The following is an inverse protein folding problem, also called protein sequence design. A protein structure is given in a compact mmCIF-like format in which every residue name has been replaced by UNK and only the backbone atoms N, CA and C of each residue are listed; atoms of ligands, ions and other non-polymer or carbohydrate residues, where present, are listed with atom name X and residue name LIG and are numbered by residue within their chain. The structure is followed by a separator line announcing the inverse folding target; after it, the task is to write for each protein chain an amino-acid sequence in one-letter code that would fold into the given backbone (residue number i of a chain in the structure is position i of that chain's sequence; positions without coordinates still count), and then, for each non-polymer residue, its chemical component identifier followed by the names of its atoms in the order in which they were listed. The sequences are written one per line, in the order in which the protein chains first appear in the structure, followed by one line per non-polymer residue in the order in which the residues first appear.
data_IF_351499903531
#
_entry.id   IF_351499903531
#
_cell.length_a   1.000
_cell.length_b   1.000
_cell.length_c   1.000
_cell.angle_alpha   90.00
_cell.angle_beta   90.00
_cell.angle_gamma   90.00
#
_symmetry.space_group_name_H-M   'P 1'
#
loop_
_entity.id
_entity.type
_entity.pdbx_description
1 polymer ?
#
# COMPACT_ATOMS: atom_id res chain seq x y z
N UNK A 1 21.37 -18.31 37.29
CA UNK A 1 22.59 -17.62 36.98
C UNK A 1 22.71 -17.22 35.43
N UNK A 2 23.08 -16.00 34.77
CA UNK A 2 23.52 -15.86 33.81
C UNK A 2 25.26 -16.04 33.18
N UNK A 3 25.50 -16.72 32.27
CA UNK A 3 26.99 -17.02 31.94
C UNK A 3 27.85 -15.46 31.60
N UNK A 4 28.60 -15.77 31.54
CA UNK A 4 29.60 -14.62 30.77
C UNK A 4 29.26 -15.28 29.56
N UNK A 5 29.73 -14.03 28.54
CA UNK A 5 29.16 -13.90 27.35
C UNK A 5 28.15 -12.75 26.75
N UNK A 6 28.08 -12.75 25.43
CA UNK A 6 26.96 -12.18 24.65
C UNK A 6 25.40 -12.60 24.41
N UNK A 7 24.40 -12.22 25.25
CA UNK A 7 23.58 -12.54 25.29
C UNK A 7 22.42 -11.65 24.01
N UNK A 8 21.11 -11.90 23.88
CA UNK A 8 20.27 -10.96 23.47
C UNK A 8 19.40 -11.12 24.62
N UNK A 9 18.54 -10.30 24.94
CA UNK A 9 17.21 -10.12 25.54
C UNK A 9 16.11 -9.70 24.40
N UNK A 10 15.28 -9.78 24.40
CA UNK A 10 14.17 -10.04 23.38
C UNK A 10 12.56 -9.87 24.73
N UNK A 11 12.10 -8.87 24.87
CA UNK A 11 10.30 -9.13 25.78
C UNK A 11 9.38 -9.38 24.60
N UNK A 12 8.91 -10.56 25.29
CA UNK A 12 7.63 -10.45 24.49
C UNK A 12 6.94 -10.46 25.08
N UNK A 13 5.85 -9.55 24.63
CA UNK A 13 4.56 -9.51 24.94
C UNK A 13 3.44 -9.41 23.99
N UNK A 14 2.10 -9.31 23.99
CA UNK A 14 1.14 -9.00 23.28
C UNK A 14 0.68 -8.02 23.32
N UNK A 15 0.46 -7.34 21.75
CA UNK A 15 -0.04 -5.77 21.33
C UNK A 15 0.53 -5.28 21.18
N UNK A 16 2.24 -5.56 21.87
CA UNK A 16 3.27 -4.27 21.92
C UNK A 16 4.50 -4.70 21.23
N UNK A 17 5.61 -4.16 20.43
CA UNK A 17 6.66 -4.42 20.32
C UNK A 17 8.16 -3.71 21.03
N UNK A 18 9.23 -4.69 21.24
CA UNK A 18 10.23 -3.85 21.87
C UNK A 18 11.22 -4.32 21.09
N UNK A 19 12.03 -3.14 21.28
CA UNK A 19 13.69 -3.50 21.01
C UNK A 19 14.22 -4.36 20.91
N UNK A 20 15.16 -5.03 20.65
CA UNK A 20 15.66 -6.28 20.64
C UNK A 20 17.17 -5.52 21.59
N UNK A 21 17.76 -6.10 22.53
CA UNK A 21 19.07 -5.46 23.30
C UNK A 21 19.96 -6.78 23.10
N UNK A 22 21.51 -6.17 22.56
CA UNK A 22 22.42 -7.17 22.99
C UNK A 22 23.75 -6.71 24.48
N UNK A 23 23.73 -7.59 25.26
CA UNK A 23 23.94 -7.67 26.54
C UNK A 23 25.58 -8.49 26.52
N UNK A 24 26.09 -7.48 26.73
CA UNK A 24 27.86 -8.24 26.86
C UNK A 24 27.99 -8.62 28.72
N UNK A 25 28.14 -9.77 29.39
CA UNK A 25 28.34 -10.08 30.72
C UNK A 25 29.63 -10.69 30.76
N UNK A 26 30.45 -9.70 31.19
CA UNK A 26 31.68 -10.03 31.67
C UNK A 26 32.29 -10.83 32.76
N UNK A 27 33.06 -11.93 32.68
CA UNK A 27 33.87 -12.99 33.50
C UNK A 27 34.82 -11.80 34.71
N UNK A 28 34.57 -10.18 35.01
CA UNK A 28 35.49 -9.72 35.70
C UNK A 28 34.75 -9.97 37.24
N UNK A 29 35.43 -9.55 38.08
CA UNK A 29 35.03 -9.55 39.26
C UNK A 29 34.99 -7.98 39.54
N UNK A 30 33.44 -7.61 40.43
CA UNK A 30 33.01 -6.13 40.54
C UNK A 30 31.20 -6.13 40.67
N UNK A 31 30.90 -4.70 40.33
CA UNK A 31 29.55 -4.55 40.42
C UNK A 31 29.15 -4.75 39.28
N UNK A 32 27.57 -4.87 39.45
CA UNK A 32 26.55 -5.52 38.43
C UNK A 32 26.45 -4.63 36.86
N UNK A 33 26.64 -3.59 37.47
CA UNK A 33 26.93 -2.02 36.75
C UNK A 33 28.21 -2.36 35.73
N UNK A 34 29.27 -2.50 35.85
CA UNK A 34 30.43 -2.67 35.64
C UNK A 34 30.57 -3.67 34.39
N UNK A 35 29.82 -4.97 35.07
CA UNK A 35 30.21 -6.42 34.54
C UNK A 35 28.92 -6.47 32.89
N UNK A 36 27.71 -5.71 33.17
CA UNK A 36 27.03 -5.90 32.50
C UNK A 36 26.60 -4.85 31.01
N UNK A 37 27.32 -4.41 29.64
CA UNK A 37 27.22 -3.91 28.74
C UNK A 37 25.89 -4.06 27.89
N UNK A 38 24.88 -3.24 27.98
CA UNK A 38 24.00 -2.85 27.27
C UNK A 38 24.43 -2.03 25.86
N UNK A 39 23.88 -2.73 24.98
CA UNK A 39 23.20 -1.98 23.20
C UNK A 39 22.35 -2.53 22.69
N UNK A 40 22.02 -1.97 21.46
CA UNK A 40 21.11 -2.11 20.70
C UNK A 40 21.69 -3.32 19.84
N UNK A 41 21.16 -4.41 19.72
CA UNK A 41 21.04 -4.98 18.67
C UNK A 41 21.09 -4.60 17.26
N UNK A 42 20.48 -3.67 16.47
CA UNK A 42 20.46 -2.59 15.54
C UNK A 42 21.88 -1.86 15.06
N UNK A 43 22.08 -1.34 16.37
CA UNK A 43 23.54 -0.57 16.56
C UNK A 43 24.55 -0.53 17.79
N UNK A 44 25.38 -1.31 17.88
CA UNK A 44 26.19 -1.81 18.96
C UNK A 44 26.73 -0.26 19.47
N UNK A 45 26.91 1.01 18.70
CA UNK A 45 27.87 2.15 19.27
C UNK A 45 25.96 2.82 20.27
N UNK A 46 25.16 2.49 20.14
CA UNK A 46 24.15 2.87 21.06
C UNK A 46 24.19 1.99 22.20
N UNK A 47 24.61 2.62 22.95
CA UNK A 47 24.60 2.35 24.71
C UNK A 47 23.56 2.64 25.35
N UNK A 48 22.95 1.87 26.20
CA UNK A 48 21.78 1.81 27.59
C UNK A 48 22.88 1.68 28.97
N UNK A 49 22.46 2.40 29.75
CA UNK A 49 22.73 2.48 31.35
C UNK A 49 21.90 1.22 31.83
N UNK A 50 22.48 0.57 32.72
CA UNK A 50 22.07 -0.69 33.39
C UNK A 50 21.48 0.80 34.65
N UNK A 51 20.30 -0.09 35.34
CA UNK A 51 19.18 -1.17 35.09
C UNK A 51 18.40 -0.46 33.97
N UNK A 52 18.34 -1.79 32.97
CA UNK A 52 17.82 -1.29 30.77
C UNK A 52 16.49 -0.97 31.32
N UNK A 53 16.21 0.23 31.56
CA UNK A 53 14.57 0.59 31.22
C UNK A 53 14.01 0.18 29.54
N UNK A 54 13.52 -0.76 29.49
CA UNK A 54 12.92 -1.09 28.22
C UNK A 54 11.75 -0.59 27.99
N UNK A 55 11.44 0.10 26.79
CA UNK A 55 10.12 0.83 26.53
C UNK A 55 9.97 0.30 25.10
N UNK A 56 8.20 0.22 24.95
CA UNK A 56 7.76 -0.41 23.97
C UNK A 56 7.95 0.63 22.24
N UNK A 57 8.62 0.32 21.46
CA UNK A 57 8.94 0.71 20.23
C UNK A 57 7.84 0.75 19.18
N UNK A 58 6.53 0.46 19.63
CA UNK A 58 5.08 0.39 19.04
C UNK A 58 4.09 -0.78 19.32
N UNK A 59 2.76 -0.46 19.17
CA UNK A 59 2.01 -1.14 19.31
C UNK A 59 1.79 -2.45 17.96
N UNK A 60 1.37 -3.64 17.88
CA UNK A 60 1.03 -4.35 16.86
C UNK A 60 -0.33 -4.19 16.06
N UNK A 61 -0.88 -3.92 15.23
CA UNK A 61 -2.01 -4.34 14.83
C UNK A 61 -2.13 -5.97 14.09
N UNK A 62 -2.51 -6.74 15.05
CA UNK A 62 -2.72 -8.02 14.41
C UNK A 62 -3.86 -8.26 13.36
N UNK A 63 -4.45 -7.78 13.49
CA UNK A 63 -5.92 -7.74 12.03
C UNK A 63 -5.68 -6.52 11.42
N UNK A 64 -5.83 -6.65 9.86
CA UNK A 64 -5.79 -5.47 9.06
C UNK A 64 -7.08 -4.71 9.36
N UNK A 65 -7.20 -3.22 9.23
CA UNK A 65 -8.31 -2.49 9.23
C UNK A 65 -9.19 -2.72 7.71
N UNK A 66 -10.18 -3.36 7.54
CA UNK A 66 -11.39 -3.89 6.40
C UNK A 66 -11.53 -2.83 5.79
N UNK A 67 -10.72 -2.18 4.53
CA UNK A 67 -11.15 -0.87 3.71
C UNK A 67 -12.77 -0.88 4.02
N UNK A 68 -13.30 0.63 4.03
CA UNK A 68 -14.62 0.41 4.50
C UNK A 68 -15.21 1.17 3.37
N UNK A 69 -15.39 0.05 1.98
CA UNK A 69 -15.60 0.78 0.66
C UNK A 69 -16.73 1.33 0.11
N UNK A 70 -17.67 1.85 1.56
CA UNK A 70 -18.53 2.89 1.27
C UNK A 70 -18.46 3.87 2.19
N UNK A 71 -17.16 4.62 2.33
CA UNK A 71 -16.74 6.10 2.80
C UNK A 71 -16.87 7.04 1.76
N UNK A 72 -17.85 7.74 1.93
CA UNK A 72 -18.05 9.53 0.76
C UNK A 72 -16.92 9.44 0.75
N UNK A 73 -15.62 9.87 1.68
CA UNK A 73 -14.51 10.25 1.29
C UNK A 73 -14.17 9.16 0.48
N UNK A 74 -13.56 8.42 1.11
CA UNK A 74 -13.23 6.87 -0.38
C UNK A 74 -13.59 7.66 -1.25
N UNK A 75 -14.53 7.31 -2.05
CA UNK A 75 -15.49 7.51 -3.03
C UNK A 75 -14.71 8.60 -3.91
N UNK A 76 -14.94 10.26 -3.16
CA UNK A 76 -14.32 10.90 -3.59
C UNK A 76 -12.80 11.16 -4.00
N UNK A 77 -11.56 10.56 -2.85
CA UNK A 77 -10.73 10.13 -3.51
C UNK A 77 -9.90 8.85 -4.72
N UNK A 78 -10.82 8.42 -4.85
CA UNK A 78 -10.33 7.34 -6.06
C UNK A 78 -11.47 7.64 -7.54
N UNK A 79 -10.28 8.41 -8.05
CA UNK A 79 -10.63 8.97 -9.44
C UNK A 79 -11.53 7.89 -10.57
N UNK A 80 -11.69 6.64 -10.14
CA UNK A 80 -12.46 5.96 -10.94
C UNK A 80 -14.23 5.90 -10.51
N UNK A 81 -14.21 6.07 -9.06
CA UNK A 81 -15.94 6.23 -8.68
C UNK A 81 -16.18 7.95 -8.77
N UNK A 82 -15.19 8.82 -8.92
CA UNK A 82 -15.67 10.44 -10.12
C UNK A 82 -15.88 10.31 -11.16
N UNK A 83 -15.17 9.69 -12.22
CA UNK A 83 -15.47 9.30 -13.62
C UNK A 83 -17.01 8.71 -13.52
N UNK A 84 -17.21 7.92 -12.84
CA UNK A 84 -18.39 6.76 -12.69
C UNK A 84 -19.59 7.92 -12.40
N UNK A 85 -19.87 8.71 -11.85
CA UNK A 85 -20.62 9.56 -11.06
C UNK A 85 -21.00 10.51 -12.01
N UNK A 86 -19.86 11.37 -12.78
CA UNK A 86 -19.72 12.37 -13.49
C UNK A 86 -20.49 11.76 -14.83
N UNK A 87 -20.09 10.81 -15.73
CA UNK A 87 -20.52 10.50 -16.69
C UNK A 87 -22.41 9.43 -16.31
N UNK A 88 -22.48 9.11 -15.67
CA UNK A 88 -23.79 9.16 -15.11
C UNK A 88 -24.65 10.50 -14.85
N UNK A 89 -23.88 11.11 -13.91
CA UNK A 89 -24.49 12.47 -14.25
C UNK A 89 -25.24 12.96 -15.66
N UNK A 90 -23.77 13.25 -16.08
CA UNK A 90 -24.20 13.46 -17.51
C UNK A 90 -24.80 12.67 -18.23
N UNK A 91 -24.93 11.20 -18.48
CA UNK A 91 -26.19 10.66 -19.29
C UNK A 91 -27.55 11.15 -18.97
N UNK A 92 -27.75 11.52 -17.57
CA UNK A 92 -29.10 12.09 -17.15
C UNK A 92 -29.80 13.39 -17.36
N UNK A 93 -28.78 14.41 -17.94
CA UNK A 93 -28.86 15.19 -17.18
C UNK A 93 -28.79 16.49 -19.16
N UNK A 94 -27.52 15.53 -19.83
CA UNK A 94 -26.98 16.03 -20.81
C UNK A 94 -28.10 15.81 -22.06
N UNK A 95 -29.46 14.95 -21.99
CA UNK A 95 -30.31 14.90 -23.13
C UNK A 95 -31.24 15.55 -22.85
N UNK A 96 -31.34 16.42 -21.53
CA UNK A 96 -32.45 17.53 -21.31
C UNK A 96 -32.20 18.51 -21.36
N UNK A 97 -30.93 18.85 -21.49
CA UNK A 97 -30.04 20.08 -22.13
C UNK A 97 -30.17 20.61 -23.43
N UNK A 98 -29.82 19.52 -23.85
CA UNK A 98 -29.70 19.85 -25.36
C UNK A 98 -31.14 19.77 -26.48
N UNK A 99 -31.27 20.53 -27.14
CA UNK A 99 -32.30 20.45 -28.15
C UNK A 99 -31.98 19.34 -29.14
N UNK A 100 -33.50 18.71 -29.35
CA UNK A 100 -33.48 17.60 -30.18
C UNK A 100 -32.47 17.51 -31.51
N UNK A 101 -32.38 18.42 -32.33
CA UNK A 101 -31.60 18.69 -33.08
C UNK A 101 -30.56 18.23 -32.99
N UNK A 102 -30.04 19.33 -32.03
CA UNK A 102 -28.40 18.53 -31.46
C UNK A 102 -28.22 17.35 -31.44
N UNK A 103 -29.27 16.74 -30.29
CA UNK A 103 -28.90 15.10 -30.02
C UNK A 103 -29.40 14.06 -31.61
N UNK A 104 -29.89 14.86 -32.23
CA UNK A 104 -29.91 14.13 -33.36
C UNK A 104 -28.72 13.90 -34.44
N UNK A 105 -28.10 15.33 -34.32
CA UNK A 105 -26.78 15.37 -35.08
C UNK A 105 -25.45 14.67 -34.44
N UNK A 106 -25.23 14.32 -33.31
CA UNK A 106 -24.66 13.45 -32.39
C UNK A 106 -24.82 11.95 -33.15
N UNK A 107 -26.22 11.71 -32.65
CA UNK A 107 -26.49 10.38 -33.01
C UNK A 107 -26.20 9.83 -34.55
N UNK A 108 -25.81 10.59 -35.18
CA UNK A 108 -25.53 10.52 -36.46
C UNK A 108 -24.28 10.61 -36.52
N UNK A 109 -23.52 11.55 -35.75
CA UNK A 109 -22.08 11.94 -35.63
C UNK A 109 -21.35 10.09 -35.33
N UNK A 110 -22.08 9.79 -33.75
CA UNK A 110 -21.74 8.50 -33.25
C UNK A 110 -21.85 7.45 -34.14
N UNK A 111 -22.91 7.50 -35.00
CA UNK A 111 -23.23 6.25 -36.03
C UNK A 111 -22.36 5.93 -37.02
N UNK A 112 -21.59 7.01 -37.60
CA UNK A 112 -20.96 7.34 -38.60
C UNK A 112 -19.51 6.96 -38.17
N UNK A 113 -19.10 7.17 -36.95
CA UNK A 113 -17.81 6.37 -35.83
C UNK A 113 -17.79 5.18 -36.14
N UNK A 114 -19.36 4.62 -35.45
CA UNK A 114 -19.48 3.52 -35.13
C UNK A 114 -19.28 2.23 -36.54
N UNK A 115 -19.51 3.11 -37.86
CA UNK A 115 -19.12 2.53 -38.74
C UNK A 115 -17.81 2.29 -39.22
N UNK A 116 -17.10 3.52 -39.13
CA UNK A 116 -15.25 3.64 -39.40
C UNK A 116 -15.18 3.00 -38.41
N UNK A 117 -15.26 2.65 -37.24
CA UNK A 117 -14.33 1.39 -36.48
C UNK A 117 -15.06 -0.02 -36.65
N UNK A 118 -15.96 -0.39 -37.51
CA UNK A 118 -16.55 -1.70 -37.79
C UNK A 118 -15.92 -1.89 -39.18
N UNK A 119 -15.56 -0.71 -39.89
CA UNK A 119 -15.15 -1.29 -41.38
C UNK A 119 -13.50 -1.29 -41.50
N UNK A 120 -12.67 -0.99 -40.37
CA UNK A 120 -10.81 -1.16 -40.36
C UNK A 120 -10.55 -2.56 -39.59
N UNK A 121 -11.88 -3.68 -39.80
CA UNK A 121 -11.68 -4.80 -39.03
C UNK A 121 -11.59 -5.86 -39.88
N UNK A 122 -11.89 -5.71 -41.00
CA UNK A 122 -12.19 -6.77 -41.74
C UNK A 122 -10.97 -7.28 -43.75
N UNK A 123 -10.28 -6.58 -43.18
CA UNK A 123 -9.43 -6.69 -44.67
C UNK A 123 -8.09 -7.00 -44.65
N UNK A 124 -7.47 -7.89 -43.74
CA UNK A 124 -6.05 -8.45 -43.61
C UNK A 124 -5.64 -10.25 -43.90
N UNK A 125 -5.57 -10.53 -45.12
CA UNK A 125 -5.44 -12.03 -45.05
C UNK A 125 -5.59 -12.52 -46.78
N UNK A 126 -5.34 -12.18 -47.12
CA UNK A 126 -5.13 -12.74 -48.91
C UNK A 126 -4.08 -12.14 -49.80
N UNK A 127 -2.66 -12.01 -49.21
CA UNK A 127 -1.49 -12.31 -50.39
C UNK A 127 -0.35 -12.66 -49.29
N UNK A 128 0.00 -14.14 -49.88
CA UNK A 128 1.39 -14.43 -49.69
C UNK A 128 1.55 -16.22 -50.37
N UNK A 129 1.94 -16.20 -51.68
CA UNK A 129 2.74 -16.74 -52.17
C UNK A 129 2.51 -17.46 -53.48
N UNK A 130 3.13 -16.82 -54.27
CA UNK A 130 3.44 -17.22 -55.91
C UNK A 130 4.89 -17.27 -55.94
N UNK A 131 5.52 -18.19 -56.66
CA UNK A 131 7.08 -18.07 -56.77
C UNK A 131 8.07 -18.33 -56.15
N UNK A 132 8.53 -19.84 -55.43
CA UNK A 132 9.67 -20.46 -56.96
C UNK A 132 9.83 -21.83 -56.79
#
# INVERSE_FOLDING_TARGET
NVPAGTHTLDVVAVGVIFQQYRIDVSEGGGDLEERVRVSSNQDPNKMFRYPLKVKPAGTVSYFDQRSNFFSLSTLMKNPMYVIMGVTALAAVFLPRMLDKDALEEMQREMARMQDQRSGEGGGSGRQAQVTR
#
